data_IF_054911130662
#
_entry.id   IF_054911130662
#
_cell.length_a   1.000
_cell.length_b   1.000
_cell.length_c   1.000
_cell.angle_alpha   90.00
_cell.angle_beta   90.00
_cell.angle_gamma   90.00
#
_symmetry.space_group_name_H-M   'P 1'
#
loop_
_entity.id
_entity.type
_entity.pdbx_description
1 polymer ?
#
# COMPACT_ATOMS: atom_id res chain seq x y z
N UNK A 1 -14.32 -32.58 4.72
CA UNK A 1 -13.04 -31.36 4.57
C UNK A 1 -13.25 -31.02 3.34
N UNK A 2 -14.58 -29.57 3.87
CA UNK A 2 -14.60 -29.05 2.72
C UNK A 2 -13.48 -28.09 2.42
N UNK A 3 -13.08 -28.08 0.97
CA UNK A 3 -11.99 -27.22 0.84
C UNK A 3 -12.44 -25.94 0.53
N UNK A 4 -12.68 -24.83 1.65
CA UNK A 4 -12.63 -23.73 1.30
C UNK A 4 -12.10 -22.89 0.49
N UNK A 5 -12.66 -22.31 -0.86
CA UNK A 5 -11.77 -21.97 -1.68
C UNK A 5 -11.49 -20.40 -1.42
N UNK A 6 -10.41 -19.90 -1.10
CA UNK A 6 -9.76 -18.54 -1.08
C UNK A 6 -10.99 -17.57 -1.50
N UNK A 7 -11.33 -16.34 -1.05
CA UNK A 7 -12.00 -16.05 -2.04
C UNK A 7 -11.23 -14.18 -1.74
N UNK A 8 -10.02 -14.54 -2.54
CA UNK A 8 -8.97 -13.18 -2.51
C UNK A 8 -9.53 -12.24 -2.47
N UNK A 9 -10.82 -11.40 -3.13
CA UNK A 9 -11.68 -10.27 -3.26
C UNK A 9 -11.91 -9.98 -1.84
N UNK A 10 -12.77 -10.86 -1.28
CA UNK A 10 -13.47 -10.71 0.22
C UNK A 10 -12.21 -10.66 1.32
N UNK A 11 -11.11 -11.42 0.96
CA UNK A 11 -10.31 -11.44 2.21
C UNK A 11 -9.59 -9.96 2.12
N UNK A 12 -9.14 -9.64 0.80
CA UNK A 12 -8.18 -8.16 0.63
C UNK A 12 -9.05 -6.98 0.95
N UNK A 13 -10.51 -7.39 1.16
CA UNK A 13 -11.56 -6.07 1.72
C UNK A 13 -11.44 -6.22 3.25
N UNK A 14 -11.71 -7.34 3.89
CA UNK A 14 -11.46 -7.29 5.02
C UNK A 14 -10.71 -7.01 5.51
N UNK A 15 -8.95 -7.58 5.14
CA UNK A 15 -8.02 -7.05 5.31
C UNK A 15 -7.86 -5.71 5.40
N UNK A 16 -7.85 -4.68 4.42
CA UNK A 16 -8.34 -3.50 4.21
C UNK A 16 -8.76 -2.75 5.23
N UNK A 17 -9.93 -2.93 5.76
CA UNK A 17 -11.45 -2.68 6.66
C UNK A 17 -10.47 -2.65 8.11
N UNK A 18 -9.61 -3.99 8.67
CA UNK A 18 -9.12 -3.72 9.68
C UNK A 18 -7.82 -2.64 9.72
N UNK A 19 -7.35 -2.17 8.71
CA UNK A 19 -6.14 -1.26 8.78
C UNK A 19 -6.77 -0.11 7.74
N UNK A 20 -8.08 1.18 7.99
CA UNK A 20 -8.27 1.63 7.61
C UNK A 20 -7.11 2.70 7.56
N UNK A 21 -6.90 3.65 6.69
CA UNK A 21 -5.75 4.75 6.12
C UNK A 21 -4.23 3.99 5.88
N UNK A 22 -4.33 3.12 6.31
CA UNK A 22 -2.75 2.19 5.91
C UNK A 22 -3.34 2.00 4.30
N UNK A 23 -1.95 2.53 3.80
CA UNK A 23 -1.32 1.82 2.37
C UNK A 23 -0.82 0.41 1.90
N UNK A 24 -1.10 -0.47 1.04
CA UNK A 24 -0.31 -1.59 1.11
C UNK A 24 -0.67 -1.67 -0.36
N UNK A 25 0.54 -2.23 -0.88
CA UNK A 25 0.54 -2.86 -2.53
C UNK A 25 0.19 -4.47 -2.57
N UNK A 26 0.13 -4.62 -3.42
CA UNK A 26 -0.88 -5.78 -3.85
C UNK A 26 0.41 -6.89 -3.91
N UNK A 27 1.43 -6.88 -3.64
CA UNK A 27 2.21 -7.38 -3.27
C UNK A 27 2.27 -7.77 -1.73
N UNK A 28 2.19 -6.49 -0.83
CA UNK A 28 2.57 -6.59 0.36
C UNK A 28 0.67 -7.54 0.69
N UNK A 29 -0.14 -7.50 0.30
CA UNK A 29 -1.31 -8.00 0.35
C UNK A 29 -1.57 -9.22 0.22
N UNK A 30 -0.70 -9.90 -0.51
CA UNK A 30 -0.56 -10.87 -0.88
C UNK A 30 0.29 -11.92 -0.06
N UNK A 31 1.41 -11.35 0.78
CA UNK A 31 2.39 -11.89 1.49
C UNK A 31 1.51 -12.02 2.93
N UNK A 32 0.67 -11.30 2.79
CA UNK A 32 -0.12 -11.55 4.39
C UNK A 32 -1.06 -12.55 4.59
N UNK A 33 -1.48 -12.51 2.92
CA UNK A 33 -2.36 -14.00 2.49
C UNK A 33 -1.72 -14.95 2.54
N UNK A 34 -0.73 -14.94 1.92
CA UNK A 34 0.15 -16.06 2.33
C UNK A 34 0.59 -16.26 3.56
N UNK A 35 0.69 -16.04 4.45
CA UNK A 35 0.90 -16.07 5.94
C UNK A 35 -0.20 -16.27 6.91
N UNK A 36 -1.01 -15.48 6.51
CA UNK A 36 -2.47 -16.04 7.18
C UNK A 36 -3.51 -17.37 6.73
N UNK A 37 -3.22 -17.54 5.24
CA UNK A 37 -3.53 -19.00 5.00
C UNK A 37 -2.80 -19.61 3.94
N UNK A 38 -1.62 -19.96 4.60
CA UNK A 38 -0.73 -20.71 4.35
C UNK A 38 -1.59 -22.80 3.56
N UNK A 39 -1.96 -23.36 4.34
CA UNK A 39 -2.99 -24.11 3.49
C UNK A 39 -3.67 -24.15 2.37
N UNK A 40 -4.52 -23.23 2.10
CA UNK A 40 -5.02 -22.81 1.33
C UNK A 40 -3.92 -22.52 -0.15
N UNK A 41 -2.56 -21.73 -0.02
CA UNK A 41 -1.55 -21.19 -0.68
C UNK A 41 -1.12 -22.56 -1.47
N UNK A 42 -0.82 -23.67 0.07
CA UNK A 42 -0.23 -24.92 -0.27
C UNK A 42 -0.97 -25.75 -0.92
N UNK A 43 -2.61 -25.77 -1.20
CA UNK A 43 -3.76 -26.62 -1.81
C UNK A 43 -3.92 -25.77 -3.30
N UNK A 44 -3.39 -24.56 -3.57
CA UNK A 44 -3.66 -23.62 -4.41
C UNK A 44 -2.14 -24.22 -5.09
N UNK A 45 -0.84 -24.33 -4.53
CA UNK A 45 0.36 -24.41 -5.05
C UNK A 45 0.24 -25.92 -5.88
N UNK A 46 0.01 -27.05 -4.95
CA UNK A 46 -0.46 -28.37 -5.26
C UNK A 46 -1.54 -28.59 -6.54
N UNK A 47 -2.23 -27.71 -6.77
CA UNK A 47 -3.30 -27.69 -8.02
C UNK A 47 -2.64 -27.05 -9.59
N UNK A 48 -1.62 -26.67 -9.22
CA UNK A 48 -1.03 -25.71 -10.26
C UNK A 48 0.57 -26.46 -10.84
N UNK A 49 0.30 -26.82 -11.93
CA UNK A 49 1.85 -27.49 -12.59
C UNK A 49 2.78 -26.41 -12.73
N UNK A 50 2.51 -25.34 -12.95
CA UNK A 50 3.20 -23.51 -13.31
C UNK A 50 3.82 -23.21 -12.22
N UNK A 51 3.49 -23.41 -10.76
CA UNK A 51 3.84 -23.04 -9.52
C UNK A 51 4.75 -23.93 -8.87
N UNK A 52 5.93 -23.78 -9.50
CA UNK A 52 7.21 -24.18 -8.64
C UNK A 52 7.74 -23.47 -7.24
N UNK A 53 7.31 -22.50 -7.67
CA UNK A 53 8.01 -21.09 -6.37
C UNK A 53 7.10 -20.40 -5.70
N UNK A 54 7.50 -19.96 -4.12
CA UNK A 54 6.84 -19.43 -3.51
C UNK A 54 6.64 -18.09 -3.77
N UNK A 55 7.41 -17.76 -4.38
CA UNK A 55 7.96 -16.68 -5.72
C UNK A 55 6.78 -16.20 -6.43
N UNK A 56 6.62 -17.51 -7.32
CA UNK A 56 5.99 -17.66 -8.32
C UNK A 56 4.29 -17.62 -7.92
N UNK A 57 3.96 -18.42 -6.91
CA UNK A 57 2.97 -18.03 -6.00
C UNK A 57 2.50 -16.87 -5.46
N UNK A 58 3.29 -16.37 -4.96
CA UNK A 58 3.31 -14.54 -4.59
C UNK A 58 2.95 -13.75 -5.56
N UNK A 59 3.43 -13.69 -6.77
CA UNK A 59 3.43 -13.19 -7.94
C UNK A 59 1.84 -13.68 -8.47
N UNK A 60 1.21 -15.05 -8.62
CA UNK A 60 0.11 -15.14 -8.91
C UNK A 60 -1.26 -14.76 -8.05
N UNK A 61 -1.11 -14.45 -6.49
CA UNK A 61 -1.89 -13.88 -6.05
C UNK A 61 -1.86 -12.44 -6.13
N UNK A 62 -0.80 -11.49 -6.52
CA UNK A 62 -0.47 -10.10 -6.22
C UNK A 62 -1.26 -9.89 -7.90
N UNK A 63 -0.76 -10.46 -8.48
CA UNK A 63 -1.52 -10.29 -9.98
C UNK A 63 -3.38 -10.72 -10.09
N UNK A 64 -4.08 -11.64 -8.89
CA UNK A 64 -4.96 -12.01 -8.42
C UNK A 64 -6.01 -10.53 -7.49
N UNK A 65 -4.99 -10.37 -6.90
CA UNK A 65 -5.39 -9.20 -6.27
C UNK A 65 -5.88 -7.65 -6.81
N UNK A 66 -5.29 -7.59 -7.99
CA UNK A 66 -5.22 -6.62 -9.13
C UNK A 66 -5.97 -7.10 -10.42
N UNK A 67 -5.91 -7.93 -10.71
CA UNK A 67 -7.30 -8.77 -11.31
C UNK A 67 -8.88 -8.24 -10.81
N UNK A 68 -9.00 -8.70 -9.60
CA UNK A 68 -9.94 -8.41 -8.98
C UNK A 68 -10.85 -6.68 -8.66
N UNK A 69 -10.08 -5.48 -9.15
CA UNK A 69 -10.00 -4.94 -8.38
C UNK A 69 -11.24 -3.80 -9.17
N UNK A 70 -11.53 -4.12 -10.61
CA UNK A 70 -12.21 -3.07 -11.35
C UNK A 70 -13.72 -3.83 -10.74
N UNK A 71 -14.21 -5.23 -10.19
CA UNK A 71 -15.26 -5.24 -9.71
C UNK A 71 -15.09 -5.07 -8.14
N UNK A 72 -13.90 -5.22 -7.15
CA UNK A 72 -14.17 -4.50 -5.95
C UNK A 72 -14.25 -3.01 -6.03
N UNK A 73 -13.93 -2.35 -6.68
CA UNK A 73 -14.28 -0.99 -6.72
C UNK A 73 -15.98 -0.50 -6.95
N UNK A 74 -16.13 -1.70 -8.16
CA UNK A 74 -17.85 -1.43 -8.19
C UNK A 74 -18.85 -1.91 -6.95
N UNK A 75 -18.12 -2.62 -6.14
CA UNK A 75 -19.21 -3.20 -4.91
C UNK A 75 -18.75 -2.51 -4.05
N UNK A 76 -17.21 -1.71 -3.75
CA UNK A 76 -16.76 -0.94 -2.64
C UNK A 76 -16.07 -0.03 -3.17
N UNK A 77 -17.36 1.15 -2.85
CA UNK A 77 -16.13 2.62 -3.21
C UNK A 77 -15.48 3.20 -2.21
N UNK A 78 -15.91 2.91 -1.27
CA UNK A 78 -14.36 3.10 -0.30
C UNK A 78 -13.20 2.84 -0.53
N UNK A 79 -13.22 1.37 -1.27
CA UNK A 79 -12.01 0.99 -1.44
C UNK A 79 -11.09 1.50 -2.52
N UNK A 80 -10.19 2.37 -2.02
CA UNK A 80 -9.46 3.80 -3.14
C UNK A 80 -8.08 3.08 -3.15
N UNK A 81 -7.20 3.23 -4.57
CA UNK A 81 -6.46 3.23 -5.00
C UNK A 81 -5.33 4.61 -5.33
N UNK A 82 -4.39 4.91 -5.02
CA UNK A 82 -3.67 5.69 -5.34
C UNK A 82 -2.84 6.05 -6.90
N UNK A 83 -2.99 6.96 -7.35
CA UNK A 83 -2.83 7.08 -8.99
C UNK A 83 -1.30 7.07 -8.99
N UNK A 84 -0.63 6.51 -9.79
CA UNK A 84 0.67 6.48 -10.11
C UNK A 84 1.14 4.96 -9.94
N UNK A 85 2.61 4.59 -10.12
CA UNK A 85 3.43 3.37 -10.12
C UNK A 85 4.26 2.89 -8.63
N UNK A 86 4.37 2.20 -7.85
CA UNK A 86 3.35 1.28 -7.40
C UNK A 86 1.66 1.91 -7.13
N UNK A 87 1.34 0.62 -7.55
CA UNK A 87 -0.65 1.02 -7.01
C UNK A 87 -0.59 0.69 -5.24
N UNK A 88 -1.11 1.57 -4.62
CA UNK A 88 -1.77 1.45 -2.86
C UNK A 88 -2.61 1.15 -2.69
N UNK A 89 -3.66 -0.07 -2.36
CA UNK A 89 -5.00 0.23 -1.96
C UNK A 89 -4.81 0.40 -0.51
N UNK A 90 -6.23 1.09 -0.36
CA UNK A 90 -6.64 1.56 0.91
C UNK A 90 -7.97 1.29 1.00
N UNK A 91 -8.24 1.65 2.70
CA UNK A 91 -9.98 1.87 2.83
C UNK A 91 -10.05 2.59 3.60
N UNK A 92 -11.11 3.68 3.57
CA UNK A 92 -11.83 4.69 3.65
C UNK A 92 -12.79 5.16 3.95
N UNK A 93 -13.14 5.00 5.28
CA UNK A 93 -14.78 5.28 5.64
C UNK A 93 -15.25 6.91 4.93
N UNK A 94 -14.15 7.57 4.82
CA UNK A 94 -14.03 9.12 4.57
C UNK A 94 -14.76 9.14 2.84
N UNK A 95 -15.77 10.27 2.41
CA UNK A 95 -16.03 10.40 1.58
C UNK A 95 -14.60 11.31 1.04
N UNK A 96 -14.46 11.04 -1.00
CA UNK A 96 -13.49 11.85 -1.04
C UNK A 96 -13.83 13.36 -0.65
N UNK A 97 -14.60 14.33 -0.56
CA UNK A 97 -14.51 14.98 0.21
C UNK A 97 -13.61 15.57 1.45
N UNK A 98 -13.69 14.70 2.55
CA UNK A 98 -12.92 14.61 3.69
C UNK A 98 -10.93 14.52 3.49
N UNK A 99 -10.62 14.24 2.62
CA UNK A 99 -9.60 13.91 1.81
C UNK A 99 -8.79 14.75 1.70
N UNK A 100 -9.61 16.17 1.38
CA UNK A 100 -8.76 17.41 0.49
C UNK A 100 -8.84 18.12 1.44
N UNK A 101 -9.43 18.10 2.71
CA UNK A 101 -9.63 19.24 3.83
C UNK A 101 -7.92 18.36 4.64
N UNK A 102 -7.70 17.46 4.65
CA UNK A 102 -6.12 17.03 5.49
C UNK A 102 -5.28 17.34 4.19
N UNK A 103 -5.41 17.71 3.48
CA UNK A 103 -4.41 18.26 2.55
C UNK A 103 -3.39 19.71 2.19
N UNK A 104 -4.43 20.24 3.06
CA UNK A 104 -4.42 21.49 3.17
C UNK A 104 -4.09 22.10 4.97
N UNK A 105 -4.36 20.93 5.55
CA UNK A 105 -3.73 21.67 6.97
C UNK A 105 -2.58 21.61 7.18
N UNK A 106 -1.78 20.79 6.37
CA UNK A 106 -0.27 20.44 6.57
C UNK A 106 0.85 22.07 5.46
N UNK A 107 0.01 22.63 4.87
CA UNK A 107 0.65 23.91 3.94
C UNK A 107 0.85 24.78 4.77
N UNK A 108 0.25 25.40 5.73
CA UNK A 108 0.59 26.65 6.81
C UNK A 108 1.35 26.16 8.14
N UNK A 109 2.28 25.29 8.09
CA UNK A 109 3.77 25.31 8.92
C UNK A 109 4.89 25.67 8.89
N UNK A 110 5.25 25.85 7.53
CA UNK A 110 6.67 26.37 7.69
C UNK A 110 6.56 28.22 6.59
N UNK A 111 5.75 28.97 7.54
CA UNK A 111 6.42 30.25 7.41
C UNK A 111 6.24 31.03 8.48
N UNK A 112 7.49 31.73 8.86
CA UNK A 112 7.61 32.70 9.76
C UNK A 112 7.72 32.32 11.19
N UNK A 113 8.78 32.59 11.81
CA UNK A 113 9.81 33.14 12.82
C UNK A 113 11.30 33.27 13.15
N UNK A 114 11.88 34.04 12.04
CA UNK A 114 13.21 34.21 12.23
C UNK A 114 12.86 35.27 14.21
N UNK A 115 14.38 35.63 14.69
CA UNK A 115 15.36 36.36 14.22
C UNK A 115 17.12 36.00 15.25
N UNK A 116 18.16 36.07 14.70
CA UNK A 116 19.00 36.22 15.10
C UNK A 116 20.46 36.76 14.65
N UNK A 117 20.93 38.23 14.37
CA UNK A 117 22.02 38.85 14.16
C UNK A 117 23.03 38.21 14.51
N UNK A 118 24.29 37.85 13.71
CA UNK A 118 25.43 38.47 13.70
C UNK A 118 26.51 38.48 12.42
N UNK A 119 26.86 39.49 12.30
CA UNK A 119 28.21 39.92 11.06
C UNK A 119 29.17 39.24 10.57
N UNK A 120 29.12 39.64 9.05
CA UNK A 120 30.55 39.64 8.60
C UNK A 120 32.09 38.37 8.73
N UNK A 121 32.23 37.74 8.31
CA UNK A 121 34.13 37.38 7.91
C UNK A 121 34.23 37.18 6.66
N UNK A 122 34.99 37.88 5.48
CA UNK A 122 35.54 37.17 4.39
C UNK A 122 36.54 36.14 4.30
N UNK A 123 36.27 35.24 3.13
CA UNK A 123 36.84 34.17 2.79
C UNK A 123 38.64 34.42 2.67
N UNK A 124 38.96 33.92 3.84
CA UNK A 124 40.65 33.44 3.41
C UNK A 124 40.94 32.19 3.78
N UNK A 125 41.54 31.11 2.66
CA UNK A 125 41.69 29.75 2.37
C UNK A 125 43.49 30.20 3.49
N UNK A 126 43.49 28.71 4.13
CA UNK A 126 44.83 28.50 5.01
C UNK A 126 45.38 27.62 4.12
N UNK A 127 46.43 28.12 3.20
CA UNK A 127 47.73 27.64 3.69
C UNK A 127 48.26 25.92 2.54
N UNK A 128 49.24 25.81 1.86
CA UNK A 128 50.11 25.07 1.79
C UNK A 128 50.25 23.52 1.29
N UNK A 129 51.27 23.29 0.19
CA UNK A 129 52.21 22.49 0.21
C UNK A 129 53.64 23.05 -0.59
#
# INVERSE_FOLDING_TARGET
>A
MASEKLNLGKTVLAFLKTRTGEKFTARQIAEWVFETFPAECQAKKARSQALATDAALLQQLAAEVGSQRPQLQKKHPELKITEGRPRRYYYSEQSDADEVMLAEDAEIATTAAEPGSVSYTHLTLPTKA
#
